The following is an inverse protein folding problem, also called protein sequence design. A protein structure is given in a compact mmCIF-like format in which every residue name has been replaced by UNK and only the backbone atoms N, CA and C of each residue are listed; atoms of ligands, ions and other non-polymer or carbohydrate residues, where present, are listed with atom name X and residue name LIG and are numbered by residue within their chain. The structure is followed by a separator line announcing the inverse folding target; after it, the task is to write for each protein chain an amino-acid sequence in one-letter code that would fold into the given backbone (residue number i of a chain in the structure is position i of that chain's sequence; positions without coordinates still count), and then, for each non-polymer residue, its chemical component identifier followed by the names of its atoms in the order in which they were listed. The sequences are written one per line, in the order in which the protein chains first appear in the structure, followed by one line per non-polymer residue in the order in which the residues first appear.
data_IF_698090522243
#
_entry.id   IF_698090522243
#
_cell.length_a   1.000
_cell.length_b   1.000
_cell.length_c   1.000
_cell.angle_alpha   90.00
_cell.angle_beta   90.00
_cell.angle_gamma   90.00
#
_symmetry.space_group_name_H-M   'P 1'
#
loop_
_entity.id
_entity.type
_entity.pdbx_description
1 polymer ?
#
# COMPACT_ATOMS: atom_id res chain seq x y z
N UNK A 1 14.81 -24.95 26.53
CA UNK A 1 14.38 -24.44 24.95
C UNK A 1 13.49 -25.31 24.31
N UNK A 2 12.52 -25.53 24.25
CA UNK A 2 11.28 -27.17 23.80
C UNK A 2 11.93 -26.79 22.37
N UNK A 3 12.33 -27.92 21.20
CA UNK A 3 12.50 -27.75 20.68
C UNK A 3 11.27 -28.47 19.68
N UNK A 4 10.99 -27.70 18.24
CA UNK A 4 9.74 -27.77 17.73
C UNK A 4 9.29 -28.99 17.34
N UNK A 5 10.31 -29.97 17.03
CA UNK A 5 10.00 -31.52 17.38
C UNK A 5 9.52 -32.15 18.43
N UNK A 6 9.20 -31.47 19.15
CA UNK A 6 9.39 -31.94 20.77
C UNK A 6 7.19 -31.97 20.67
N UNK A 7 7.15 -30.83 20.30
CA UNK A 7 5.58 -30.24 19.90
C UNK A 7 4.92 -31.00 19.10
N UNK A 8 5.74 -31.53 18.07
CA UNK A 8 4.97 -32.14 16.93
C UNK A 8 4.84 -33.75 17.13
N UNK A 9 6.07 -34.22 18.13
CA UNK A 9 5.91 -35.79 18.84
C UNK A 9 5.41 -36.22 19.68
N UNK A 10 5.29 -35.06 20.95
CA UNK A 10 4.65 -35.53 22.26
C UNK A 10 3.11 -35.91 22.03
N UNK A 11 2.89 -36.81 22.38
CA UNK A 11 1.16 -37.75 22.41
C UNK A 11 0.85 -36.29 23.96
N UNK A 12 -0.48 -35.57 23.85
CA UNK A 12 -0.74 -35.73 25.35
C UNK A 12 -2.02 -36.15 25.44
N UNK A 13 -2.43 -37.34 26.35
CA UNK A 13 -3.91 -38.17 26.49
C UNK A 13 -5.75 -37.12 26.60
N UNK A 14 -6.25 -37.28 24.98
CA UNK A 14 -7.21 -36.72 24.60
C UNK A 14 -7.19 -35.39 24.06
N UNK A 15 -6.02 -35.09 23.72
CA UNK A 15 -5.35 -33.78 22.46
C UNK A 15 -4.80 -34.14 21.17
N UNK A 16 -5.67 -34.22 20.20
CA UNK A 16 -5.02 -34.43 19.33
C UNK A 16 -3.77 -33.80 19.02
N UNK A 17 -2.68 -34.57 18.12
CA UNK A 17 -1.49 -34.25 18.02
C UNK A 17 -1.56 -33.18 16.55
N UNK A 18 -0.91 -32.11 16.98
CA UNK A 18 -1.21 -31.24 15.81
C UNK A 18 -0.83 -31.49 14.79
N UNK A 19 -1.11 -31.30 13.60
CA UNK A 19 -1.01 -31.85 12.01
C UNK A 19 -0.40 -30.32 11.62
N UNK A 20 1.18 -30.21 11.20
CA UNK A 20 1.81 -29.24 10.27
C UNK A 20 2.03 -29.71 9.07
N UNK A 21 0.72 -28.98 8.13
CA UNK A 21 0.78 -29.13 7.25
C UNK A 21 2.07 -27.80 6.30
N UNK A 22 2.79 -28.36 5.82
CA UNK A 22 3.67 -27.49 4.73
C UNK A 22 3.38 -26.50 3.98
N UNK A 23 1.92 -26.37 3.71
CA UNK A 23 0.94 -25.02 3.48
C UNK A 23 0.55 -24.06 4.71
N UNK A 24 1.14 -24.39 6.09
CA UNK A 24 1.03 -23.31 6.85
C UNK A 24 2.43 -22.84 6.46
N UNK A 25 3.14 -23.17 6.12
CA UNK A 25 4.66 -22.31 6.31
C UNK A 25 4.70 -21.16 5.14
N UNK A 26 4.47 -20.25 5.71
CA UNK A 26 4.20 -18.56 4.91
C UNK A 26 6.04 -18.59 4.31
N UNK A 27 6.39 -18.71 2.93
CA UNK A 27 7.34 -18.30 1.81
C UNK A 27 7.40 -17.19 1.44
N UNK A 28 8.13 -16.07 2.35
CA UNK A 28 8.12 -14.92 2.14
C UNK A 28 9.32 -14.44 1.70
N UNK A 29 9.37 -14.25 0.48
CA UNK A 29 9.89 -13.79 -0.76
C UNK A 29 11.55 -13.10 -0.01
N UNK A 30 12.85 -13.19 0.15
CA UNK A 30 13.74 -12.06 0.69
C UNK A 30 13.55 -11.05 -0.12
N UNK A 31 14.00 -9.82 0.31
CA UNK A 31 13.82 -8.95 -0.09
C UNK A 31 14.85 -8.16 0.14
N UNK A 32 16.12 -7.82 0.12
CA UNK A 32 17.41 -7.06 0.63
C UNK A 32 17.37 -5.44 -0.04
N UNK A 33 17.27 -4.66 0.17
CA UNK A 33 17.44 -3.10 -0.29
C UNK A 33 18.38 -2.30 0.83
N UNK A 34 19.41 -0.95 -0.37
CA UNK A 34 19.98 -0.58 0.65
C UNK A 34 19.90 0.35 1.80
N UNK A 35 20.17 0.44 2.58
CA UNK A 35 19.63 1.06 4.04
C UNK A 35 19.96 2.58 3.73
N UNK A 36 20.95 3.07 2.89
CA UNK A 36 21.89 4.53 2.76
C UNK A 36 21.95 4.82 1.17
N UNK A 37 21.77 5.53 0.63
CA UNK A 37 22.38 5.96 -0.56
C UNK A 37 23.48 5.86 -0.91
N UNK A 38 24.71 6.15 0.33
CA UNK A 38 25.78 6.31 0.36
C UNK A 38 26.63 5.23 0.46
N UNK A 39 26.35 3.91 1.54
CA UNK A 39 26.22 2.55 0.86
C UNK A 39 25.56 1.56 0.69
N UNK A 40 25.42 1.47 -0.60
CA UNK A 40 24.69 0.40 -1.23
C UNK A 40 24.77 -0.93 -0.87
N UNK A 41 25.96 -1.39 -0.10
CA UNK A 41 26.06 -3.16 0.43
C UNK A 41 25.65 -2.87 1.87
N UNK A 42 25.21 -1.95 2.09
CA UNK A 42 24.71 -2.09 4.31
C UNK A 42 23.26 -2.44 3.68
N UNK A 43 22.83 -3.68 3.56
CA UNK A 43 21.40 -4.06 3.11
C UNK A 43 20.50 -3.99 4.34
N UNK A 44 19.62 -4.03 4.39
CA UNK A 44 18.15 -4.08 5.40
C UNK A 44 16.97 -4.94 4.57
N UNK A 45 16.78 -6.36 5.54
CA UNK A 45 15.92 -7.30 5.06
C UNK A 45 14.67 -6.54 5.31
N UNK A 46 13.80 -6.54 4.46
CA UNK A 46 12.25 -5.79 4.24
C UNK A 46 11.32 -7.05 4.20
N UNK A 47 12.08 -8.33 4.01
CA UNK A 47 10.77 -9.33 3.83
C UNK A 47 9.13 -8.95 4.39
N UNK A 48 9.19 -9.06 5.62
CA UNK A 48 8.21 -9.44 6.38
C UNK A 48 7.44 -7.95 6.38
N UNK A 49 8.29 -6.81 5.95
CA UNK A 49 7.64 -5.71 6.07
C UNK A 49 7.04 -5.53 4.58
N UNK A 50 7.39 -5.96 3.59
CA UNK A 50 7.15 -5.96 2.13
C UNK A 50 5.90 -7.00 2.35
N UNK A 51 5.66 -8.20 2.51
CA UNK A 51 5.18 -9.07 2.81
C UNK A 51 3.28 -8.40 3.34
N UNK A 52 3.58 -7.64 4.86
CA UNK A 52 2.80 -6.98 4.92
C UNK A 52 2.26 -5.80 3.93
N UNK A 53 2.86 -5.16 3.71
CA UNK A 53 2.51 -3.80 3.11
C UNK A 53 1.52 -4.36 1.71
N UNK A 54 2.14 -5.73 1.67
CA UNK A 54 1.27 -6.32 0.21
C UNK A 54 -0.56 -6.82 0.61
N UNK A 55 -0.05 -7.33 1.73
CA UNK A 55 -1.30 -8.07 2.42
C UNK A 55 -2.71 -6.81 2.78
N UNK A 56 -1.97 -5.61 3.04
CA UNK A 56 -2.95 -5.01 3.54
C UNK A 56 -3.35 -3.67 2.94
N UNK A 57 -2.61 -3.14 1.63
CA UNK A 57 -2.75 -2.21 0.94
C UNK A 57 -3.50 -2.51 -0.36
N UNK A 58 -4.78 -3.33 -0.23
CA UNK A 58 -6.09 -3.55 -1.00
C UNK A 58 -7.04 -2.88 -0.11
N UNK A 59 -6.90 -3.36 0.95
CA UNK A 59 -7.67 -2.51 1.91
C UNK A 59 -7.55 -1.36 2.81
N UNK A 60 -6.57 -0.85 2.99
CA UNK A 60 -6.01 0.62 3.88
C UNK A 60 -5.32 1.51 2.61
N UNK A 61 -4.78 1.63 1.42
CA UNK A 61 -3.77 2.26 0.57
C UNK A 61 -5.27 3.60 0.01
N UNK A 62 -6.39 3.19 0.48
CA UNK A 62 -7.25 4.30 0.00
C UNK A 62 -8.28 4.34 1.18
N UNK A 63 -8.79 5.96 1.04
CA UNK A 63 -9.82 6.21 2.17
C UNK A 63 -11.03 6.08 1.93
N UNK A 64 -12.17 5.74 2.67
CA UNK A 64 -11.83 4.67 3.79
C UNK A 64 -11.44 3.31 4.09
N UNK A 65 -10.81 2.75 4.61
CA UNK A 65 -10.12 1.74 4.32
C UNK A 65 -11.17 0.71 4.71
N UNK A 66 -11.17 -0.75 4.03
CA UNK A 66 -12.05 -1.42 4.14
C UNK A 66 -11.60 -3.02 4.24
N UNK A 67 -11.68 -3.57 5.70
CA UNK A 67 -11.60 -4.76 6.28
C UNK A 67 -12.82 -5.67 5.87
N UNK A 68 -12.41 -7.09 6.52
CA UNK A 68 -13.19 -7.41 6.22
C UNK A 68 -14.03 -8.19 7.52
N UNK A 69 -13.21 -7.93 8.51
CA UNK A 69 -14.03 -8.05 9.74
C UNK A 69 -13.32 -7.02 10.64
N UNK A 70 -13.54 -6.67 12.37
CA UNK A 70 -12.72 -5.60 13.27
C UNK A 70 -11.60 -6.29 13.56
N UNK A 71 -11.67 -7.55 13.67
CA UNK A 71 -10.31 -8.26 13.97
C UNK A 71 -9.30 -8.12 12.96
N UNK A 72 -9.23 -8.03 11.45
CA UNK A 72 -8.37 -7.90 10.36
C UNK A 72 -8.08 -6.64 10.45
N UNK A 73 -8.64 -5.43 10.48
CA UNK A 73 -8.67 -3.85 11.24
C UNK A 73 -7.60 -3.66 12.06
N UNK A 74 -8.00 -4.54 13.48
CA UNK A 74 -7.08 -4.56 14.78
C UNK A 74 -5.89 -4.98 14.33
N UNK A 75 -5.44 -6.24 13.70
CA UNK A 75 -4.35 -6.85 13.79
C UNK A 75 -3.68 -5.68 12.63
N UNK A 76 -4.10 -4.94 11.63
CA UNK A 76 -3.34 -4.47 10.23
C UNK A 76 -3.09 -3.24 11.38
N UNK A 77 -4.02 -2.72 12.13
CA UNK A 77 -3.40 -1.64 13.03
C UNK A 77 -2.31 -1.54 13.51
N UNK A 78 -2.54 -2.52 14.28
CA UNK A 78 -0.99 -3.34 15.63
C UNK A 78 0.39 -3.46 14.71
N UNK A 79 0.05 -4.22 13.75
CA UNK A 79 1.38 -4.84 13.49
C UNK A 79 1.76 -3.85 12.29
N UNK A 80 1.23 -2.77 11.72
CA UNK A 80 1.63 -1.33 10.75
C UNK A 80 2.32 -0.48 12.15
N UNK A 81 2.04 -0.24 13.63
CA UNK A 81 2.67 0.28 13.94
C UNK A 81 3.45 -0.15 14.18
N UNK A 82 3.87 -1.57 14.53
CA UNK A 82 5.34 -2.04 15.11
C UNK A 82 6.12 -2.19 13.93
N UNK A 83 5.95 -2.12 12.41
CA UNK A 83 6.53 -2.18 11.80
C UNK A 83 7.04 -0.40 11.09
N UNK A 84 6.10 0.05 11.39
CA UNK A 84 6.37 1.37 11.32
C UNK A 84 7.36 2.17 12.10
N UNK A 85 7.29 1.95 13.12
CA UNK A 85 8.23 2.33 14.68
C UNK A 85 9.61 1.37 14.54
N UNK A 86 9.78 0.07 13.52
CA UNK A 86 10.77 -0.17 13.17
C UNK A 86 11.22 0.40 11.89
N UNK A 87 10.40 0.90 10.54
CA UNK A 87 11.79 1.17 9.60
C UNK A 87 11.72 2.65 9.98
N UNK A 88 11.24 3.19 10.82
CA UNK A 88 11.14 5.06 10.79
C UNK A 88 12.56 5.33 11.26
N UNK A 89 13.96 4.92 11.83
CA UNK A 89 15.28 5.18 12.60
C UNK A 89 15.87 5.12 10.96
N UNK A 90 15.73 4.58 10.31
CA UNK A 90 15.87 4.68 8.80
C UNK A 90 15.72 5.47 7.78
N UNK A 91 14.45 5.55 7.67
CA UNK A 91 13.95 6.68 6.70
C UNK A 91 13.85 8.10 7.48
N UNK A 92 14.47 8.64 8.74
CA UNK A 92 14.69 9.79 9.12
C UNK A 92 16.38 9.88 8.86
N UNK A 93 17.15 9.02 8.82
CA UNK A 93 18.72 8.95 8.15
C UNK A 93 18.84 10.20 6.69
N UNK A 94 19.44 11.17 7.03
CA UNK A 94 19.81 11.88 5.79
C UNK A 94 19.99 11.36 4.71
N UNK A 95 20.72 10.24 4.69
CA UNK A 95 21.39 9.21 3.75
C UNK A 95 20.19 8.06 3.63
N UNK A 96 19.21 8.26 3.97
CA UNK A 96 17.85 7.21 3.78
C UNK A 96 18.01 6.71 1.88
N UNK A 97 17.92 5.51 2.20
CA UNK A 97 17.82 5.28 0.04
C UNK A 97 16.26 5.59 0.04
N UNK A 98 16.23 5.60 -1.40
CA UNK A 98 14.80 5.37 -1.72
C UNK A 98 14.33 4.41 -1.51
N UNK A 99 14.47 2.99 -1.58
CA UNK A 99 14.14 1.60 -1.19
C UNK A 99 13.38 2.26 0.02
N UNK A 100 14.06 2.86 1.67
CA UNK A 100 13.27 2.89 2.78
C UNK A 100 12.39 3.64 2.56
N UNK A 101 12.96 4.90 2.37
CA UNK A 101 11.66 6.16 2.07
C UNK A 101 10.40 6.03 1.30
N UNK A 102 10.47 4.88 0.55
CA UNK A 102 8.99 4.82 -0.20
C UNK A 102 8.52 3.53 0.65
N UNK A 103 9.08 2.57 1.18
CA UNK A 103 8.38 1.51 2.15
C UNK A 103 7.75 2.60 3.63
N UNK A 104 8.61 3.73 3.75
CA UNK A 104 7.85 4.19 5.21
C UNK A 104 6.74 5.21 5.07
N UNK A 105 7.07 5.70 3.67
CA UNK A 105 6.00 6.46 2.94
C UNK A 105 4.86 5.94 3.39
N UNK A 106 4.66 4.35 2.45
CA UNK A 106 3.37 3.66 2.51
C UNK A 106 2.96 3.21 3.78
N UNK A 107 3.31 2.57 4.77
CA UNK A 107 3.55 2.29 6.00
C UNK A 107 2.48 3.66 6.79
N UNK A 108 3.20 5.07 6.27
CA UNK A 108 2.10 6.16 7.19
C UNK A 108 1.42 6.68 6.36
N UNK A 109 1.04 6.52 5.43
CA UNK A 109 -0.03 6.54 4.04
C UNK A 109 -1.10 6.02 4.61
N UNK A 110 -1.08 4.33 4.54
CA UNK A 110 -2.10 3.92 5.00
C UNK A 110 -1.91 3.76 6.70
N UNK A 111 -1.41 4.39 7.68
CA UNK A 111 -1.34 4.38 9.01
C UNK A 111 -2.34 5.52 9.32
N UNK A 112 -2.38 7.21 8.11
CA UNK A 112 -3.68 8.01 8.55
C UNK A 112 -4.69 7.51 7.72
N UNK A 113 -4.92 6.45 7.09
CA UNK A 113 -5.84 5.99 6.47
C UNK A 113 -6.64 4.98 7.44
N UNK A 114 -5.93 4.55 8.28
CA UNK A 114 -6.38 3.44 9.05
C UNK A 114 -6.60 4.46 10.88
N UNK A 115 -6.93 5.76 10.53
CA UNK A 115 -6.90 6.55 11.40
C UNK A 115 -6.30 6.23 13.06
N UNK A 116 -4.77 6.11 12.43
CA UNK A 116 -3.52 6.13 13.73
C UNK A 116 -3.20 7.79 14.57
N UNK A 117 -3.70 8.65 13.80
CA UNK A 117 -3.00 10.05 14.33
C UNK A 117 -2.20 10.62 12.99
N UNK A 118 -2.47 12.25 12.91
CA UNK A 118 -1.87 13.25 12.58
C UNK A 118 -0.18 12.82 12.13
N UNK A 119 0.59 12.47 12.89
CA UNK A 119 1.80 12.16 12.80
C UNK A 119 1.86 11.19 11.70
N UNK A 120 1.28 10.31 11.32
CA UNK A 120 1.31 9.63 9.75
C UNK A 120 1.32 10.50 8.71
N UNK A 121 0.74 11.19 8.63
CA UNK A 121 0.21 12.04 7.58
C UNK A 121 1.05 12.69 7.23
N UNK A 122 1.87 13.47 7.95
CA UNK A 122 2.93 14.19 8.45
C UNK A 122 4.04 13.82 7.91
N UNK A 123 4.79 12.17 9.06
CA UNK A 123 6.03 11.47 8.34
C UNK A 123 5.84 11.16 6.74
N UNK A 124 4.66 10.43 6.56
CA UNK A 124 4.34 9.72 4.90
C UNK A 124 4.83 10.97 4.05
N UNK A 125 4.11 12.37 4.70
CA UNK A 125 4.25 13.25 3.22
C UNK A 125 5.77 13.51 3.15
N UNK A 126 6.29 13.64 4.39
CA UNK A 126 8.15 14.26 4.69
C UNK A 126 8.75 12.62 3.61
N UNK A 127 8.26 11.51 4.19
CA UNK A 127 9.13 10.50 3.51
C UNK A 127 8.62 10.36 2.08
N UNK A 128 7.44 10.41 1.17
CA UNK A 128 7.52 10.57 -0.13
C UNK A 128 7.99 11.23 -1.20
N UNK A 129 8.01 13.00 -0.08
CA UNK A 129 8.93 13.95 -0.91
C UNK A 129 10.12 13.78 -0.79
N UNK A 130 10.91 13.21 0.42
CA UNK A 130 12.20 12.42 -0.10
C UNK A 130 12.28 11.79 -1.03
N UNK A 131 11.45 10.47 -1.62
CA UNK A 131 11.39 9.48 -2.41
C UNK A 131 11.88 9.74 -3.73
N UNK A 132 10.62 11.07 -4.33
CA UNK A 132 10.85 11.52 -4.89
C UNK A 132 11.73 12.59 -5.45
N UNK A 133 12.38 13.26 -4.57
CA UNK A 133 14.29 13.86 -4.51
C UNK A 133 15.15 13.10 -4.91
N UNK A 134 14.83 11.51 -4.59
CA UNK A 134 16.19 10.33 -5.11
C UNK A 134 15.77 9.84 -6.29
N UNK A 135 14.42 9.83 -6.62
CA UNK A 135 13.90 9.14 -8.03
C UNK A 135 12.50 9.60 -8.54
N UNK A 136 12.65 11.44 -9.21
CA UNK A 136 12.04 11.98 -9.20
C UNK A 136 11.15 11.73 -10.87
N UNK A 137 11.44 10.37 -11.40
CA UNK A 137 10.45 9.96 -12.79
C UNK A 137 9.84 8.51 -11.85
N UNK A 138 10.05 7.78 -10.67
CA UNK A 138 9.56 6.86 -10.02
C UNK A 138 8.50 7.05 -10.62
N UNK A 139 7.50 6.43 -10.96
CA UNK A 139 6.02 6.40 -11.12
C UNK A 139 5.32 5.86 -9.96
N UNK A 140 5.70 4.57 -9.41
CA UNK A 140 4.87 4.69 -7.89
C UNK A 140 5.22 5.64 -6.90
N UNK A 141 6.63 6.15 -6.92
CA UNK A 141 6.72 7.53 -5.96
C UNK A 141 5.36 8.41 -6.17
N UNK A 142 5.73 9.01 -7.41
CA UNK A 142 4.51 10.08 -7.88
C UNK A 142 3.27 9.76 -7.67
N UNK A 143 3.14 8.12 -8.35
CA UNK A 143 1.49 7.72 -7.97
C UNK A 143 0.92 8.04 -6.37
N UNK A 144 2.03 7.85 -5.12
CA UNK A 144 1.54 7.33 -3.79
C UNK A 144 1.63 9.21 -3.24
N UNK A 145 2.64 10.04 -3.34
CA UNK A 145 2.45 11.30 -3.10
C UNK A 145 1.14 11.72 -4.13
N UNK A 146 1.03 11.75 -5.07
CA UNK A 146 -0.65 12.29 -5.31
C UNK A 146 -2.04 11.86 -4.97
N UNK A 147 -1.45 10.50 -4.70
CA UNK A 147 -2.58 9.44 -4.05
C UNK A 147 -2.86 10.63 -2.64
N UNK A 148 -1.75 10.27 -1.76
CA UNK A 148 -2.00 11.20 -0.19
C UNK A 148 -2.23 12.81 -0.31
N UNK A 149 -1.95 13.27 -1.32
CA UNK A 149 -2.36 14.28 -1.47
C UNK A 149 -3.91 14.75 -1.98
N UNK A 150 -4.13 14.09 -2.77
CA UNK A 150 -5.76 14.11 -3.01
C UNK A 150 -6.51 13.84 -2.43
N UNK A 151 -6.33 12.50 -1.56
CA UNK A 151 -7.18 12.42 -0.32
C UNK A 151 -7.60 12.96 0.95
N UNK A 152 -6.10 14.32 1.29
CA UNK A 152 -6.03 14.93 2.24
C UNK A 152 -6.70 16.10 1.44
N UNK A 153 -7.31 16.34 0.61
CA UNK A 153 -8.02 17.47 -0.02
C UNK A 153 -7.01 18.24 -0.40
N UNK A 154 -6.11 17.94 -1.20
CA UNK A 154 -4.85 18.63 -1.83
C UNK A 154 -5.14 18.26 -3.27
N UNK A 155 -6.19 18.24 -3.64
CA UNK A 155 -6.17 17.52 -5.11
C UNK A 155 -5.72 18.01 -6.41
N UNK A 156 -5.57 19.23 -6.31
CA UNK A 156 -4.83 20.27 -7.01
C UNK A 156 -3.62 20.26 -7.43
N UNK A 157 -3.15 19.86 -6.12
CA UNK A 157 -1.89 19.48 -6.42
C UNK A 157 -1.16 17.83 -6.81
N UNK A 158 -2.10 17.16 -5.93
CA UNK A 158 -1.77 15.96 -6.18
C UNK A 158 -2.20 14.88 -7.91
N UNK A 159 -3.25 15.58 -8.54
CA UNK A 159 -3.27 15.70 -9.78
C UNK A 159 -1.87 15.83 -10.70
N UNK A 160 -0.47 16.47 -10.28
CA UNK A 160 0.09 16.61 -10.93
C UNK A 160 1.25 15.52 -11.17
N UNK A 161 1.05 14.65 -10.07
CA UNK A 161 1.78 13.51 -9.64
C UNK A 161 1.31 12.60 -10.04
N UNK A 162 -0.60 12.21 -9.78
CA UNK A 162 -0.69 11.31 -11.06
C UNK A 162 -0.99 11.20 -11.85
N UNK A 163 -1.35 12.62 -13.15
CA UNK A 163 -0.93 12.57 -14.08
C UNK A 163 0.70 11.81 -14.47
N UNK A 164 1.95 12.34 -13.85
CA UNK A 164 3.07 12.47 -13.41
C UNK A 164 3.14 10.48 -13.81
N UNK A 165 2.47 9.90 -13.10
CA UNK A 165 2.61 8.14 -12.67
C UNK A 165 1.79 7.79 -13.77
N UNK A 166 0.79 8.04 -13.97
CA UNK A 166 -0.43 7.70 -15.29
C UNK A 166 0.38 7.89 -16.64
N UNK A 167 1.24 8.67 -16.75
CA UNK A 167 2.17 9.02 -18.22
C UNK A 167 3.01 8.08 -18.28
N UNK A 168 3.57 7.51 -17.14
CA UNK A 168 4.49 6.36 -17.56
C UNK A 168 3.79 4.82 -16.90
N UNK A 169 2.29 5.12 -17.50
CA UNK A 169 1.32 3.55 -17.35
C UNK A 169 1.38 3.09 -16.33
N UNK A 170 1.50 3.97 -15.35
CA UNK A 170 1.15 3.29 -13.40
C UNK A 170 -0.90 3.26 -13.97
N UNK A 171 -1.00 2.18 -13.92
CA UNK A 171 -2.46 1.98 -14.13
C UNK A 171 -3.46 1.94 -12.71
N UNK A 172 -3.37 2.29 -11.44
CA UNK A 172 -4.02 2.84 -10.22
C UNK A 172 -4.09 4.28 -10.21
N UNK A 173 -2.71 5.03 -10.67
CA UNK A 173 -2.99 6.78 -11.27
C UNK A 173 -3.99 6.83 -12.08
N UNK A 174 -4.45 6.24 -13.05
CA UNK A 174 -5.48 6.40 -14.51
C UNK A 174 -7.02 6.41 -13.53
N UNK A 175 -6.92 5.56 -12.61
CA UNK A 175 -8.26 4.95 -11.63
C UNK A 175 -8.34 6.41 -10.77
N UNK A 176 -7.34 6.18 -9.53
CA UNK A 176 -7.00 7.49 -9.10
C UNK A 176 -7.84 9.01 -9.36
N UNK A 177 -6.90 8.84 -11.00
CA UNK A 177 -7.66 10.27 -11.28
C UNK A 177 -9.18 10.19 -11.68
N UNK A 178 -9.62 8.92 -12.83
CA UNK A 178 -10.97 8.67 -12.70
C UNK A 178 -12.12 9.08 -11.33
N UNK A 179 -11.27 8.48 -10.04
CA UNK A 179 -11.97 9.00 -9.07
C UNK A 179 -12.27 10.86 -8.46
N UNK A 180 -11.20 11.08 -9.10
CA UNK A 180 -11.32 12.53 -8.81
C UNK A 180 -11.56 13.39 -9.96
N UNK A 181 -12.03 12.55 -11.25
CA UNK A 181 -12.98 13.52 -11.96
C UNK A 181 -14.70 13.26 -11.47
N UNK A 182 -15.28 12.43 -10.92
CA UNK A 182 -15.90 11.88 -10.06
C UNK A 182 -16.36 13.05 -8.97
N UNK A 183 -15.36 12.77 -8.33
CA UNK A 183 -15.47 14.24 -7.21
C UNK A 183 -15.96 15.72 -7.29
N UNK A 184 -15.30 16.28 -9.30
CA UNK A 184 -15.37 16.65 -9.48
C UNK A 184 -16.87 16.76 -10.14
N UNK A 185 -17.51 16.33 -10.06
CA UNK A 185 -18.99 16.20 -11.14
C UNK A 185 -18.76 15.32 -12.13
N UNK A 186 -17.45 15.34 -13.17
CA UNK A 186 -17.24 14.86 -14.23
C UNK A 186 -17.22 13.16 -14.75
N UNK A 187 -18.51 12.79 -14.62
CA UNK A 187 -18.78 11.54 -14.76
C UNK A 187 -18.19 10.64 -16.01
N UNK A 188 -18.76 11.71 -17.30
CA UNK A 188 -18.30 11.61 -18.17
C UNK A 188 -16.66 11.32 -18.53
N UNK A 189 -16.03 12.22 -17.88
CA UNK A 189 -14.79 12.05 -17.96
C UNK A 189 -13.93 10.64 -17.47
N UNK A 190 -14.78 10.69 -16.18
CA UNK A 190 -14.24 9.35 -15.37
C UNK A 190 -14.56 7.92 -16.43
N UNK A 191 -15.88 7.72 -16.70
CA UNK A 191 -16.42 6.81 -17.22
C UNK A 191 -15.01 6.51 -18.50
N UNK A 192 -14.90 7.90 -19.58
CA UNK A 192 -13.96 7.45 -20.43
C UNK A 192 -12.35 7.06 -20.39
N UNK A 193 -12.21 7.73 -19.29
CA UNK A 193 -10.59 7.27 -18.59
C UNK A 193 -10.61 5.70 -18.18
N UNK A 194 -11.54 5.16 -17.66
CA UNK A 194 -11.48 3.86 -16.89
C UNK A 194 -12.11 2.60 -18.62
N UNK A 195 -12.90 3.17 -18.98
CA UNK A 195 -12.75 2.86 -20.34
C UNK A 195 -11.93 2.57 -21.54
N UNK A 196 -11.12 3.63 -21.55
CA UNK A 196 -9.52 3.54 -22.23
C UNK A 196 -8.67 2.62 -21.63
N UNK A 197 -8.62 2.51 -20.24
CA UNK A 197 -7.41 1.49 -19.38
C UNK A 197 -8.02 0.25 -19.15
N UNK A 198 -9.25 -0.13 -19.45
CA UNK A 198 -10.18 -1.07 -19.53
C UNK A 198 -9.65 -1.80 -20.68
N UNK A 199 -9.64 -0.87 -21.86
CA UNK A 199 -9.10 -1.45 -24.08
C UNK A 199 -7.39 -1.68 -23.43
N UNK A 200 -6.40 -1.37 -22.43
CA UNK A 200 -5.27 -1.85 -22.17
C UNK A 200 -5.20 -2.85 -21.15
N UNK A 201 -6.59 -3.07 -20.77
CA UNK A 201 -6.17 -4.48 -19.99
C UNK A 201 -7.05 -4.86 -19.43
N UNK A 202 -7.80 -5.89 -20.38
CA UNK A 202 -9.27 -6.11 -21.06
C UNK A 202 -9.26 -7.41 -19.88
N UNK A 203 -8.92 -8.20 -19.04
CA UNK A 203 -8.74 -8.76 -18.36
C UNK A 203 -9.07 -8.62 -16.78
N UNK A 204 -9.55 -7.53 -16.45
CA UNK A 204 -8.64 -6.39 -15.10
C UNK A 204 -10.22 -6.36 -14.87
N UNK A 205 -11.18 -7.12 -13.70
CA UNK A 205 -12.10 -7.67 -13.22
C UNK A 205 -12.28 -6.58 -12.70
N UNK A 206 -11.47 -5.50 -11.50
CA UNK A 206 -11.49 -4.18 -11.01
C UNK A 206 -11.75 -3.20 -11.82
N UNK A 207 -11.36 -3.23 -12.75
CA UNK A 207 -11.33 -1.79 -13.91
C UNK A 207 -13.46 -2.42 -14.23
N UNK A 208 -13.33 -3.38 -14.46
CA UNK A 208 -14.43 -3.51 -15.02
C UNK A 208 -15.99 -3.25 -13.97
N UNK A 209 -15.48 -3.89 -12.51
CA UNK A 209 -16.49 -3.35 -11.49
C UNK A 209 -16.50 -1.89 -11.06
N UNK A 210 -14.86 -1.46 -11.08
CA UNK A 210 -15.34 0.54 -11.22
C UNK A 210 -16.22 0.97 -12.19
N UNK A 211 -16.06 0.80 -13.64
CA UNK A 211 -17.13 1.02 -14.65
C UNK A 211 -18.89 0.94 -13.96
N UNK A 212 -18.76 -0.47 -13.94
CA UNK A 212 -20.43 -0.80 -13.09
C UNK A 212 -20.36 0.29 -12.09
N UNK A 213 -19.58 0.39 -10.70
CA UNK A 213 -19.91 1.39 -9.67
C UNK A 213 -20.18 2.91 -10.76
N UNK A 214 -19.54 3.50 -11.34
CA UNK A 214 -20.04 4.96 -12.14
C UNK A 214 -21.41 5.18 -12.75
N UNK A 215 -21.85 4.14 -13.87
CA UNK A 215 -22.29 3.46 -14.14
C UNK A 215 -24.17 3.68 -13.48
N UNK A 216 -23.93 2.78 -12.11
CA UNK A 216 -25.21 2.81 -11.32
C UNK A 216 -25.17 4.03 -10.22
N UNK A 217 -24.38 4.74 -11.14
CA UNK A 217 -24.93 6.43 -10.28
C UNK A 217 -24.16 6.35 -9.13
N UNK A 218 -23.08 6.05 -8.44
CA UNK A 218 -22.01 5.57 -7.13
C UNK A 218 -20.78 6.61 -7.41
N UNK A 219 -20.31 7.28 -6.42
CA UNK A 219 -19.28 8.45 -6.77
C UNK A 219 -17.84 7.70 -6.41
N UNK A 220 -17.92 6.53 -5.45
CA UNK A 220 -16.50 5.87 -4.78
C UNK A 220 -15.96 4.84 -5.58
N UNK A 221 -15.05 4.54 -6.22
CA UNK A 221 -15.04 4.06 -7.42
C UNK A 221 -14.37 2.71 -6.71
N UNK A 222 -13.66 2.90 -5.45
CA UNK A 222 -12.98 1.77 -4.53
C UNK A 222 -13.51 0.73 -3.68
N UNK A 223 -15.08 1.09 -4.15
CA UNK A 223 -16.39 0.35 -3.07
C UNK A 223 -16.55 -0.72 -3.93
N UNK A 224 -15.42 -2.02 -3.79
CA UNK A 224 -15.37 -2.82 -4.87
C UNK A 224 -16.68 -4.42 -4.66
N UNK A 225 -17.15 -4.50 -3.64
CA UNK A 225 -18.10 -5.37 -3.02
C UNK A 225 -19.24 -5.36 -3.63
#
# INVERSE_FOLDING_TARGET
MVNATDITTTRLPGIPTPMVQVSDASYVTTVLIPKTRINPNDLLDVSLLDDFINEISPNARHYPPRFHSKSDLYYAKEKLKELEAWIRPFAENENASYDVLLRAAKLNGMGRNLDLGSDYAIRGSTFIAKAIDRQPESAEANFIYGLMLSEGGGFKEGKKYLVKAASQNYKEAEQSLAQADLLNDNRAAALSRLQALQQKHPGDATIAKQIEIIEAGKYYIWDLR
#
